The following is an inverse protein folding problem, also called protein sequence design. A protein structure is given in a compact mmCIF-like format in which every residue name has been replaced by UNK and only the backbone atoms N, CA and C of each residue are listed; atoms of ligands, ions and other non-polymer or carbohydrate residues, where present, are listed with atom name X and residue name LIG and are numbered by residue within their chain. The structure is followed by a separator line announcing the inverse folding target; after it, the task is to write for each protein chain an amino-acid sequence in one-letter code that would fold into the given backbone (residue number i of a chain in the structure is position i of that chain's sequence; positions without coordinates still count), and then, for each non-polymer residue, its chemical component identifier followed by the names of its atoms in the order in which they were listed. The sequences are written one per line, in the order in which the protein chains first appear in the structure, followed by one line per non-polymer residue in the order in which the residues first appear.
data_IF_783468353109
#
_entry.id   IF_783468353109
#
_cell.length_a   1.000
_cell.length_b   1.000
_cell.length_c   1.000
_cell.angle_alpha   90.00
_cell.angle_beta   90.00
_cell.angle_gamma   90.00
#
_symmetry.space_group_name_H-M   'P 1'
#
loop_
_entity.id
_entity.type
_entity.pdbx_description
1 polymer ?
#
# COMPACT_ATOMS: atom_id res chain seq x y z
N UNK A 1 -6.74 23.58 -5.15
CA UNK A 1 -6.48 22.49 -5.45
C UNK A 1 -6.10 21.53 -4.56
N UNK A 2 -7.21 20.26 -3.98
CA UNK A 2 -6.73 19.77 -3.10
C UNK A 2 -5.99 18.23 -3.52
N UNK A 3 -5.08 17.47 -2.79
CA UNK A 3 -4.31 16.78 -3.19
C UNK A 3 -4.52 15.49 -2.13
N UNK A 4 -5.03 14.29 -1.94
CA UNK A 4 -5.24 13.27 -0.80
C UNK A 4 -4.06 12.79 -1.08
N UNK A 5 -3.53 12.46 0.21
CA UNK A 5 -2.75 10.92 0.56
C UNK A 5 -2.74 10.06 1.98
N UNK A 6 -3.07 8.89 1.32
CA UNK A 6 -3.60 7.84 2.67
C UNK A 6 -2.54 7.82 4.03
N UNK A 7 -1.47 8.41 3.49
CA UNK A 7 -0.33 8.39 4.76
C UNK A 7 1.02 9.43 4.63
N UNK A 8 1.68 9.90 5.40
CA UNK A 8 2.60 11.00 5.53
C UNK A 8 4.05 10.22 5.64
N UNK A 9 4.76 9.07 5.56
CA UNK A 9 5.33 8.00 5.76
C UNK A 9 5.97 7.41 4.35
N UNK A 10 5.17 6.88 3.44
CA UNK A 10 5.26 5.93 2.77
C UNK A 10 6.47 7.28 1.65
N UNK A 11 7.44 6.37 1.68
CA UNK A 11 8.06 6.91 0.18
C UNK A 11 7.64 7.26 -1.02
N UNK A 12 6.54 6.42 -1.06
CA UNK A 12 5.95 6.35 -2.55
C UNK A 12 5.02 7.70 -2.81
N UNK A 13 4.67 8.65 -1.39
CA UNK A 13 3.77 9.74 -1.63
C UNK A 13 5.00 10.91 -1.49
N UNK A 14 6.08 10.31 -0.88
CA UNK A 14 6.93 11.80 -0.45
C UNK A 14 7.06 12.85 -1.52
N UNK A 15 7.30 12.14 -2.71
CA UNK A 15 7.42 12.86 -4.42
C UNK A 15 5.77 14.45 -4.05
N UNK A 16 5.12 13.89 -3.62
CA UNK A 16 3.86 15.03 -3.61
C UNK A 16 3.89 16.00 -2.52
N UNK A 17 3.80 15.04 -1.11
CA UNK A 17 4.01 15.97 0.10
C UNK A 17 5.34 17.24 -0.15
N UNK A 18 6.60 16.56 -0.79
CA UNK A 18 7.24 17.52 -0.97
C UNK A 18 7.19 19.02 -1.70
N UNK A 19 6.32 18.57 -3.19
CA UNK A 19 5.86 19.35 -3.92
C UNK A 19 5.00 20.61 -3.08
N UNK A 20 4.08 20.16 -2.27
CA UNK A 20 3.44 20.88 -1.63
C UNK A 20 4.35 21.85 -0.62
N UNK A 21 4.85 21.17 0.33
CA UNK A 21 5.70 21.91 1.38
C UNK A 21 7.13 22.62 1.16
N UNK A 22 7.63 22.21 -0.12
CA UNK A 22 8.73 22.96 -0.57
C UNK A 22 8.19 23.73 -1.92
N UNK A 23 6.56 24.23 -1.86
CA UNK A 23 6.18 25.33 -2.81
C UNK A 23 6.33 25.28 -4.30
N UNK A 24 6.69 23.88 -5.12
CA UNK A 24 7.19 23.60 -6.08
C UNK A 24 5.35 24.14 -6.97
N UNK A 25 4.18 23.68 -6.88
CA UNK A 25 2.91 23.99 -7.05
C UNK A 25 2.62 25.56 -7.08
N UNK A 26 3.40 26.02 -6.02
CA UNK A 26 2.93 27.59 -6.03
C UNK A 26 3.72 28.17 -6.90
N UNK A 27 4.96 27.70 -7.47
CA UNK A 27 6.22 28.43 -8.11
C UNK A 27 5.28 28.49 -9.65
N UNK A 28 4.67 26.84 -9.70
CA UNK A 28 3.84 27.17 -11.00
C UNK A 28 3.04 27.41 -11.09
N UNK A 29 1.93 28.30 -9.76
CA UNK A 29 1.05 29.38 -10.11
C UNK A 29 -0.42 28.50 -9.37
N UNK A 30 -0.09 26.97 -8.72
CA UNK A 30 -1.05 26.20 -8.49
C UNK A 30 -0.88 26.65 -6.80
N UNK A 31 -2.26 26.56 -6.72
CA UNK A 31 -2.37 26.53 -5.24
C UNK A 31 -2.80 25.12 -4.22
N UNK A 32 -1.90 24.31 -4.10
CA UNK A 32 -1.71 23.34 -3.70
C UNK A 32 -2.48 23.01 -2.26
N UNK A 33 -3.12 22.31 -2.02
CA UNK A 33 -3.04 21.68 0.00
C UNK A 33 -3.21 20.18 -0.14
N UNK A 34 -2.52 19.65 0.95
CA UNK A 34 -2.31 17.97 1.13
C UNK A 34 -3.47 17.66 2.48
N UNK A 35 -3.97 16.93 1.81
CA UNK A 35 -5.21 16.10 2.79
C UNK A 35 -4.85 14.66 3.18
N UNK A 36 -4.33 14.64 4.39
CA UNK A 36 -4.34 13.02 4.84
C UNK A 36 -5.70 12.45 5.13
N UNK A 37 -5.87 11.53 3.88
CA UNK A 37 -7.49 10.40 3.87
C UNK A 37 -7.16 8.79 4.03
N UNK A 38 -6.82 8.43 5.03
CA UNK A 38 -6.23 7.29 5.14
C UNK A 38 -7.96 6.27 5.47
N UNK A 39 -8.09 4.92 4.90
CA UNK A 39 -7.09 4.30 4.06
C UNK A 39 -7.32 4.69 2.62
N UNK A 40 -7.08 4.57 1.85
CA UNK A 40 -6.69 4.43 0.31
C UNK A 40 -7.73 4.63 -0.42
N UNK A 41 -8.89 4.02 0.48
CA UNK A 41 -10.19 4.13 -0.16
C UNK A 41 -11.61 5.12 -0.40
N UNK A 42 -11.33 5.29 1.24
CA UNK A 42 -11.43 6.75 1.18
C UNK A 42 -10.96 8.03 0.85
N UNK A 43 -9.88 7.72 0.27
CA UNK A 43 -9.19 8.97 -0.75
C UNK A 43 -9.97 8.92 -1.89
N UNK A 44 -10.10 7.33 -2.07
CA UNK A 44 -10.95 7.29 -3.95
C UNK A 44 -12.43 7.34 -3.88
N UNK A 45 -12.89 7.47 -2.62
CA UNK A 45 -14.43 7.90 -2.44
C UNK A 45 -14.40 9.12 -2.57
N UNK A 46 -13.49 10.23 -1.89
CA UNK A 46 -13.49 11.84 -2.08
C UNK A 46 -13.31 12.35 -3.37
N UNK A 47 -12.42 12.01 -4.02
CA UNK A 47 -12.15 11.85 -4.95
C UNK A 47 -13.53 11.38 -6.62
N UNK A 48 -13.63 10.34 -6.14
CA UNK A 48 -15.57 10.09 -6.85
C UNK A 48 -16.80 10.83 -6.25
N UNK A 49 -16.72 11.55 -5.31
CA UNK A 49 -17.42 12.53 -4.66
C UNK A 49 -17.16 13.85 -5.11
N UNK A 50 -15.83 14.32 -5.92
CA UNK A 50 -15.58 15.50 -5.96
C UNK A 50 -15.56 16.56 -5.05
N UNK A 51 -14.70 15.68 -3.90
CA UNK A 51 -14.63 16.07 -2.61
C UNK A 51 -12.71 16.62 -2.79
N UNK A 52 -12.39 16.24 -3.44
CA UNK A 52 -10.83 16.51 -4.00
C UNK A 52 -10.32 16.54 -5.37
N UNK A 53 -9.66 16.56 -5.96
CA UNK A 53 -9.11 17.15 -7.42
C UNK A 53 -7.92 16.23 -7.79
N UNK A 54 -7.08 15.45 -6.93
CA UNK A 54 -6.29 14.78 -6.99
C UNK A 54 -6.02 13.50 -5.84
N UNK A 55 -5.67 12.40 -5.94
CA UNK A 55 -4.79 11.25 -4.90
C UNK A 55 -3.34 10.97 -5.49
N UNK A 56 -2.70 11.53 -4.59
CA UNK A 56 -1.11 11.15 -4.69
C UNK A 56 -1.41 9.29 -3.76
N UNK A 57 -1.80 8.12 -4.61
CA UNK A 57 -1.72 7.05 -4.03
C UNK A 57 -1.52 6.20 -5.15
N UNK A 58 -1.35 4.70 -4.50
CA UNK A 58 -1.23 3.52 -5.38
C UNK A 58 -2.37 3.41 -6.52
N UNK A 59 -1.70 3.32 -7.52
CA UNK A 59 -2.80 2.94 -8.95
C UNK A 59 -3.66 1.88 -8.69
N UNK A 60 -3.55 0.92 -7.99
CA UNK A 60 -4.43 -0.12 -7.83
C UNK A 60 -5.78 0.38 -7.17
N UNK A 61 -5.49 1.10 -6.10
CA UNK A 61 -6.96 1.96 -5.64
C UNK A 61 -7.12 2.87 -6.78
N UNK A 62 -7.23 2.91 -7.49
CA UNK A 62 -8.01 3.51 -8.71
C UNK A 62 -8.51 2.44 -9.77
N UNK A 63 -7.65 1.18 -10.25
CA UNK A 63 -8.33 0.28 -10.51
C UNK A 63 -9.67 -0.51 -9.68
N UNK A 64 -9.54 -0.39 -8.40
CA UNK A 64 -10.62 -0.59 -7.34
C UNK A 64 -12.11 0.02 -7.53
N UNK A 65 -11.65 1.33 -7.05
CA UNK A 65 -12.58 2.19 -7.01
C UNK A 65 -13.39 3.01 -8.31
N UNK A 66 -12.55 2.57 -9.68
CA UNK A 66 -12.85 2.61 -10.81
C UNK A 66 -13.21 2.10 -12.07
N UNK A 67 -14.10 1.15 -12.14
CA UNK A 67 -14.30 0.20 -12.78
C UNK A 67 -14.10 0.58 -14.82
N UNK A 68 -13.34 -0.23 -15.26
CA UNK A 68 -12.84 0.43 -16.80
C UNK A 68 -12.25 1.92 -16.90
N UNK A 69 -12.06 2.29 -15.83
CA UNK A 69 -11.16 3.74 -15.68
C UNK A 69 -12.03 4.71 -16.23
N UNK A 70 -12.92 4.50 -15.96
CA UNK A 70 -14.33 5.91 -16.10
C UNK A 70 -14.30 6.68 -14.50
N UNK A 71 -14.25 8.05 -14.99
CA UNK A 71 -13.78 9.28 -14.21
C UNK A 71 -12.60 9.29 -13.59
N UNK A 72 -12.14 8.29 -14.12
CA UNK A 72 -10.39 8.87 -13.04
C UNK A 72 -9.59 8.75 -14.46
N UNK A 73 -8.34 9.49 -14.33
CA UNK A 73 -6.92 9.16 -14.88
C UNK A 73 -5.89 9.35 -14.09
N UNK A 74 -4.80 8.27 -14.59
CA UNK A 74 -2.85 8.25 -14.04
C UNK A 74 -2.62 9.44 -14.52
N UNK A 75 -2.29 10.99 -13.98
CA UNK A 75 -1.71 11.81 -14.31
C UNK A 75 0.13 11.71 -14.64
N UNK A 76 0.22 11.48 -13.62
CA UNK A 76 2.31 11.05 -13.06
C UNK A 76 2.20 9.86 -12.29
N UNK A 77 3.48 9.62 -12.28
CA UNK A 77 4.34 8.33 -11.65
C UNK A 77 4.81 9.26 -10.44
N UNK A 78 4.55 9.28 -9.16
CA UNK A 78 5.11 9.25 -8.47
C UNK A 78 6.48 8.89 -8.19
N UNK A 79 6.35 7.63 -8.03
CA UNK A 79 7.59 6.47 -7.90
C UNK A 79 7.32 5.10 -9.00
N UNK A 80 8.76 4.76 -9.79
CA UNK A 80 8.17 3.96 -10.47
C UNK A 80 9.10 3.02 -9.85
N UNK A 81 8.98 1.73 -10.53
CA UNK A 81 9.47 0.35 -9.95
C UNK A 81 9.43 0.34 -9.00
N UNK A 82 7.86 0.43 -7.71
CA UNK A 82 7.36 -0.34 -6.82
C UNK A 82 8.31 -1.43 -6.15
N UNK A 83 8.40 -1.23 -4.89
CA UNK A 83 9.38 -2.74 -4.74
C UNK A 83 8.32 -2.73 -3.35
N UNK A 84 8.07 -4.26 -2.83
CA UNK A 84 7.80 -4.59 -1.84
C UNK A 84 8.87 -5.43 -1.53
N UNK A 85 9.43 -5.21 -0.01
CA UNK A 85 10.04 -6.39 0.67
C UNK A 85 9.14 -7.24 1.53
N UNK A 86 8.93 -9.10 1.63
CA UNK A 86 8.67 -9.76 2.13
C UNK A 86 9.90 -9.90 3.70
N UNK A 87 8.85 -9.17 4.90
CA UNK A 87 9.89 -9.25 5.99
C UNK A 87 8.89 -10.33 6.51
N UNK A 88 10.26 -11.42 7.08
CA UNK A 88 10.01 -12.70 7.90
C UNK A 88 10.47 -12.42 9.44
N UNK A 89 9.96 -13.23 10.55
CA UNK A 89 10.95 -13.05 12.20
C UNK A 89 11.80 -13.28 11.44
N UNK A 90 13.33 -13.08 12.29
CA UNK A 90 14.56 -13.45 11.81
C UNK A 90 14.85 -14.93 12.77
N UNK A 91 13.98 -15.57 14.05
CA UNK A 91 14.46 -16.78 14.13
C UNK A 91 13.73 -17.99 12.92
N UNK A 92 13.29 -17.25 12.21
CA UNK A 92 12.62 -18.18 10.63
C UNK A 92 14.10 -18.89 10.18
N UNK A 93 15.54 -18.27 10.23
CA UNK A 93 16.05 -18.64 9.38
C UNK A 93 15.98 -18.20 7.82
N UNK A 94 15.14 -17.33 7.34
CA UNK A 94 15.14 -17.38 6.06
C UNK A 94 16.21 -17.12 5.29
N UNK A 95 16.01 -17.65 3.65
CA UNK A 95 17.10 -16.73 3.35
C UNK A 95 16.65 -16.21 2.41
N UNK A 96 17.38 -14.55 2.12
CA UNK A 96 17.13 -14.04 1.65
C UNK A 96 17.23 -14.18 -0.17
N UNK A 97 15.48 -14.01 -0.76
CA UNK A 97 15.35 -14.07 -2.07
C UNK A 97 14.36 -15.41 -2.15
N UNK A 98 14.52 -16.58 -1.18
CA UNK A 98 13.63 -17.61 -1.00
C UNK A 98 12.46 -17.44 -0.58
N UNK A 99 11.69 -17.53 -1.79
CA UNK A 99 10.03 -17.15 -1.37
C UNK A 99 9.52 -18.56 -0.81
N UNK A 100 10.22 -19.12 -1.09
CA UNK A 100 9.83 -20.56 -0.57
C UNK A 100 9.50 -20.99 1.28
N UNK A 101 10.03 -19.68 1.82
CA UNK A 101 10.55 -19.88 2.83
C UNK A 101 9.20 -19.01 4.34
N UNK A 102 7.78 -19.18 3.18
CA UNK A 102 6.72 -18.47 3.19
C UNK A 102 5.56 -19.78 3.62
N UNK A 103 6.13 -21.05 3.34
CA UNK A 103 5.40 -22.26 3.32
C UNK A 103 4.92 -22.68 5.03
N UNK A 104 3.65 -23.02 5.62
CA UNK A 104 3.52 -22.57 6.66
C UNK A 104 3.31 -21.41 7.61
N UNK A 105 3.52 -20.52 7.09
CA UNK A 105 3.61 -19.06 7.47
C UNK A 105 2.10 -18.33 7.54
N UNK A 106 2.02 -17.24 8.83
CA UNK A 106 0.80 -16.48 8.27
C UNK A 106 1.70 -14.84 7.87
N UNK A 107 1.35 -14.79 6.75
CA UNK A 107 1.81 -13.50 5.94
C UNK A 107 0.55 -12.09 6.24
N UNK A 108 0.99 -11.62 6.84
CA UNK A 108 -0.29 -10.04 7.08
C UNK A 108 0.55 -9.34 5.35
N UNK A 109 -0.66 -8.64 4.68
CA UNK A 109 -0.51 -7.87 3.55
C UNK A 109 -1.71 -7.35 3.54
N UNK A 110 -1.28 -5.80 3.16
CA UNK A 110 -2.45 -5.22 2.62
C UNK A 110 -3.59 -5.58 1.21
N UNK A 111 -4.44 -5.00 1.44
CA UNK A 111 -5.18 -5.58 0.04
C UNK A 111 -4.78 -5.49 -1.44
N UNK A 112 -4.15 -4.23 -1.65
CA UNK A 112 -3.57 -4.45 -2.68
C UNK A 112 -2.42 -5.22 -3.30
N UNK A 113 -1.41 -4.67 -2.03
CA UNK A 113 0.12 -6.05 -2.23
C UNK A 113 -0.54 -7.12 -2.47
N UNK A 114 -1.15 -7.92 -1.12
CA UNK A 114 -1.90 -8.60 -1.34
C UNK A 114 -2.31 -9.86 -2.00
N UNK A 115 -2.86 -9.04 -3.72
CA UNK A 115 -2.82 -9.72 -4.69
C UNK A 115 -1.97 -10.09 -5.55
N UNK A 116 -1.06 -8.87 -5.79
CA UNK A 116 0.63 -9.02 -6.22
C UNK A 116 0.79 -10.05 -5.66
N UNK A 117 1.46 -10.12 -4.42
CA UNK A 117 1.97 -11.32 -3.61
C UNK A 117 1.41 -12.44 -4.03
N UNK A 118 -0.26 -13.01 -3.79
CA UNK A 118 -0.72 -13.92 -4.43
C UNK A 118 -0.32 -14.48 -5.20
N UNK A 119 -0.10 -13.51 -6.66
CA UNK A 119 0.09 -14.00 -7.70
C UNK A 119 1.82 -14.23 -8.13
N UNK A 120 2.77 -13.30 -7.41
CA UNK A 120 3.80 -14.04 -7.18
C UNK A 120 3.66 -15.62 -6.86
N UNK A 121 3.35 -15.73 -5.61
CA UNK A 121 3.40 -17.43 -4.79
C UNK A 121 2.91 -17.77 -6.17
N UNK A 122 1.73 -17.88 -6.50
CA UNK A 122 1.46 -18.74 -7.77
C UNK A 122 2.46 -19.14 -8.82
N UNK A 123 3.11 -17.95 -9.40
CA UNK A 123 4.58 -18.14 -10.61
C UNK A 123 5.75 -18.40 -9.56
N UNK A 124 5.97 -18.80 -8.73
CA UNK A 124 7.08 -19.35 -8.01
C UNK A 124 6.49 -20.81 -7.66
N UNK A 125 5.12 -21.34 -8.22
CA UNK A 125 4.76 -23.09 -8.07
C UNK A 125 4.36 -22.85 -6.24
N UNK A 126 4.21 -21.89 -5.34
CA UNK A 126 3.66 -22.26 -4.12
C UNK A 126 1.77 -21.97 -4.34
N UNK A 127 1.58 -23.73 -3.47
CA UNK A 127 -0.10 -23.80 -3.49
C UNK A 127 -0.36 -22.97 -2.16
N UNK A 128 -1.25 -21.49 -2.05
CA UNK A 128 -1.17 -21.12 -1.02
C UNK A 128 -1.89 -22.51 0.14
N UNK A 129 -2.64 -23.34 -0.14
CA UNK A 129 -3.63 -24.73 0.34
C UNK A 129 -3.06 -25.30 0.99
N UNK A 130 -2.33 -26.04 0.25
CA UNK A 130 -1.51 -26.98 0.03
C UNK A 130 0.14 -27.07 0.80
N UNK A 131 0.77 -25.75 0.58
CA UNK A 131 1.87 -25.15 1.71
C UNK A 131 1.48 -24.66 2.90
N UNK A 132 0.29 -24.75 2.97
CA UNK A 132 -0.54 -24.13 3.90
C UNK A 132 -0.22 -22.71 4.55
N UNK A 133 0.17 -21.84 3.57
CA UNK A 133 0.57 -20.22 3.70
C UNK A 133 -1.17 -19.34 3.69
N UNK A 134 -1.01 -18.96 5.14
CA UNK A 134 -2.39 -17.64 5.51
C UNK A 134 -2.00 -16.69 5.32
N UNK A 135 -2.03 -16.55 3.71
CA UNK A 135 -1.94 -14.72 3.44
C UNK A 135 -3.57 -14.05 3.24
N UNK A 136 -3.42 -12.73 3.99
CA UNK A 136 -4.56 -12.35 4.44
C UNK A 136 -4.24 -10.41 4.86
N UNK A 137 -5.20 -10.26 4.99
CA UNK A 137 -5.22 -8.80 6.00
C UNK A 137 -4.13 -9.01 7.44
N UNK A 138 -3.24 -8.10 7.87
CA UNK A 138 -3.23 -7.91 9.52
C UNK A 138 -4.31 -7.35 10.47
N UNK A 139 -4.61 -8.04 11.24
CA UNK A 139 -5.73 -7.92 12.23
C UNK A 139 -5.75 -6.48 13.09
N UNK A 140 -6.69 -5.92 12.84
CA UNK A 140 -7.00 -4.39 13.47
C UNK A 140 -6.19 -3.59 12.34
N UNK A 141 -5.41 -3.47 11.16
CA UNK A 141 -4.85 -2.86 10.32
C UNK A 141 -5.57 -1.33 9.88
N UNK A 142 -7.02 -1.71 9.56
CA UNK A 142 -8.12 -0.94 9.36
C UNK A 142 -8.34 0.57 9.88
N UNK A 143 -8.23 0.05 11.28
CA UNK A 143 -9.02 1.22 11.92
C UNK A 143 -8.37 2.33 12.68
N UNK A 144 -7.64 2.20 12.80
CA UNK A 144 -6.53 3.25 13.77
C UNK A 144 -5.29 4.41 13.28
N UNK A 145 -5.75 4.58 11.37
CA UNK A 145 -5.01 5.78 11.17
C UNK A 145 -3.33 5.68 11.05
N UNK A 146 -2.83 4.51 11.51
CA UNK A 146 -1.39 4.27 11.39
C UNK A 146 -1.01 3.77 10.31
N UNK A 147 0.23 3.50 9.79
CA UNK A 147 0.79 3.21 8.35
C UNK A 147 0.46 1.75 8.50
N UNK A 148 -0.02 0.69 7.42
CA UNK A 148 -0.05 -0.18 7.62
C UNK A 148 1.10 -1.04 8.14
N UNK A 149 2.86 -0.75 7.54
CA UNK A 149 3.62 -1.32 7.76
C UNK A 149 4.65 -1.25 9.32
N UNK A 150 3.77 -0.18 10.04
CA UNK A 150 4.24 0.19 11.62
C UNK A 150 2.93 -1.09 12.09
N UNK A 151 1.72 -0.92 12.11
CA UNK A 151 0.70 -2.12 12.36
C UNK A 151 1.24 -3.75 12.13
N UNK A 152 1.65 -3.73 11.33
CA UNK A 152 2.38 -4.77 10.72
C UNK A 152 3.54 -5.41 11.59
N UNK A 153 4.87 -4.48 11.66
CA UNK A 153 5.58 -4.36 12.10
C UNK A 153 4.95 -4.83 13.64
N UNK A 154 4.31 -4.42 14.53
CA UNK A 154 3.56 -4.44 16.00
C UNK A 154 3.04 -5.87 16.19
N UNK A 155 2.35 -6.09 14.73
CA UNK A 155 2.15 -7.62 14.71
C UNK A 155 2.41 -9.03 14.69
N UNK A 156 3.55 -8.71 14.15
CA UNK A 156 5.03 -9.10 13.68
C UNK A 156 5.77 -9.32 15.55
N UNK A 157 6.03 -8.50 15.67
CA UNK A 157 6.65 -8.63 17.36
C UNK A 157 5.48 -9.25 17.99
N UNK A 158 4.60 -8.88 18.37
CA UNK A 158 3.70 -9.77 19.28
C UNK A 158 3.54 -11.20 18.58
N UNK A 159 3.92 -11.63 17.36
CA UNK A 159 3.66 -13.23 17.41
C UNK A 159 2.32 -13.20 16.39
N UNK A 160 1.23 -12.47 16.40
CA UNK A 160 0.22 -12.67 15.32
C UNK A 160 0.45 -13.06 13.91
N UNK A 161 1.68 -12.26 13.35
CA UNK A 161 1.81 -12.76 12.18
C UNK A 161 2.94 -13.28 11.96
N UNK A 162 3.73 -14.28 10.94
CA UNK A 162 5.46 -14.29 10.76
C UNK A 162 6.05 -13.75 10.16
N UNK A 163 5.34 -13.23 9.34
CA UNK A 163 5.65 -12.05 7.91
C UNK A 163 4.73 -11.23 7.60
N UNK A 164 5.15 -9.78 6.73
CA UNK A 164 3.85 -9.00 6.04
C UNK A 164 4.77 -8.77 4.79
#
# INVERSE_FOLDING_TARGET
MRIAVPDLISNSYFPAVAAVDLGFFKAEGLDAELEMRSPISRAMDALRGGEIEFVAGPAHGALSAFPDWKGVKLVAALAQKTFWLLILRADLGATPGDVSAVKGLRIGAAPGPEAAFRRLLTEAGIDLEKDNVQLGPVPGASDQGVSFGVHAAKSLEEGIIDGF
#
